data_IF_523759684721
#
_entry.id   IF_523759684721
#
_cell.length_a   1.000
_cell.length_b   1.000
_cell.length_c   1.000
_cell.angle_alpha   90.00
_cell.angle_beta   90.00
_cell.angle_gamma   90.00
#
_symmetry.space_group_name_H-M   'P 1'
#
loop_
_entity.id
_entity.type
_entity.pdbx_description
1 polymer ?
#
# COMPACT_ATOMS: atom_id res chain seq x y z
N UNK A 1 6.21 15.81 -1.49
CA UNK A 1 6.64 14.33 -1.78
C UNK A 1 6.02 14.26 -2.69
N UNK A 2 6.03 14.81 -3.99
CA UNK A 2 5.55 13.94 -5.11
C UNK A 2 5.97 13.38 -6.44
N UNK A 3 6.95 13.54 -6.38
CA UNK A 3 7.46 13.09 -7.49
C UNK A 3 8.93 11.76 -8.23
N UNK A 4 8.88 10.81 -6.87
CA UNK A 4 9.83 9.71 -7.28
C UNK A 4 8.66 8.95 -8.22
N UNK A 5 7.02 8.76 -7.86
CA UNK A 5 6.66 8.14 -8.47
C UNK A 5 6.39 8.48 -9.91
N UNK A 6 6.72 9.76 -10.05
CA UNK A 6 6.17 10.21 -11.35
C UNK A 6 7.29 10.09 -11.65
N UNK A 7 8.73 10.59 -11.84
CA UNK A 7 9.77 10.22 -12.05
C UNK A 7 10.40 8.94 -12.90
N UNK A 8 9.75 8.02 -11.94
CA UNK A 8 9.92 6.19 -12.63
C UNK A 8 8.81 5.90 -13.21
N UNK A 9 7.62 6.26 -13.05
CA UNK A 9 7.03 6.39 -14.03
C UNK A 9 7.24 6.60 -15.74
N UNK A 10 8.03 7.32 -15.52
CA UNK A 10 8.19 8.00 -17.17
C UNK A 10 9.70 7.21 -17.17
N UNK A 11 9.92 6.22 -16.48
CA UNK A 11 11.47 5.27 -17.25
C UNK A 11 11.13 4.14 -17.24
N UNK A 12 9.46 3.61 -16.53
CA UNK A 12 9.29 2.32 -16.13
C UNK A 12 9.54 1.28 -17.31
N UNK A 13 9.84 1.56 -18.57
CA UNK A 13 9.82 0.59 -19.33
C UNK A 13 11.10 0.75 -20.24
N UNK A 14 11.94 1.54 -19.26
CA UNK A 14 13.23 1.86 -19.89
C UNK A 14 14.38 0.71 -19.37
N UNK A 15 15.66 0.59 -19.83
CA UNK A 15 16.83 0.17 -19.43
C UNK A 15 17.50 0.37 -17.94
N UNK A 16 17.70 -0.96 -16.75
CA UNK A 16 17.99 -0.63 -15.72
C UNK A 16 18.73 0.86 -15.16
N UNK A 17 19.79 0.92 -16.19
CA UNK A 17 20.49 2.25 -15.62
C UNK A 17 19.84 3.66 -15.80
N UNK A 18 18.98 3.62 -16.53
CA UNK A 18 17.97 4.90 -16.97
C UNK A 18 17.07 4.97 -15.51
N UNK A 19 16.77 3.46 -15.10
CA UNK A 19 15.58 4.11 -14.13
C UNK A 19 16.42 4.12 -12.78
N UNK A 20 17.90 3.83 -12.78
CA UNK A 20 18.55 4.01 -11.84
C UNK A 20 19.52 5.21 -11.90
N UNK A 21 19.50 6.19 -13.14
CA UNK A 21 19.81 7.13 -12.87
C UNK A 21 18.07 8.47 -12.99
N UNK A 22 17.13 8.38 -12.83
CA UNK A 22 16.06 9.12 -12.66
C UNK A 22 16.23 8.78 -10.79
N UNK A 23 16.52 7.32 -9.91
CA UNK A 23 16.23 7.57 -8.88
C UNK A 23 17.48 8.00 -8.07
N UNK A 24 18.77 8.39 -9.11
CA UNK A 24 19.92 9.36 -8.11
C UNK A 24 19.41 10.55 -8.52
N UNK A 25 19.29 10.87 -9.74
CA UNK A 25 18.39 12.23 -9.71
C UNK A 25 17.56 12.53 -8.80
N UNK A 26 16.48 12.39 -8.46
CA UNK A 26 15.44 12.68 -7.91
C UNK A 26 15.72 12.36 -6.42
N UNK A 27 17.08 11.44 -6.07
CA UNK A 27 17.53 11.28 -4.47
C UNK A 27 18.73 12.86 -4.46
N UNK A 28 19.40 13.14 -5.11
CA UNK A 28 20.46 14.58 -5.57
C UNK A 28 19.11 15.93 -5.39
N UNK A 29 17.90 15.54 -5.99
CA UNK A 29 17.01 17.23 -6.00
C UNK A 29 16.35 16.69 -4.34
N UNK A 30 16.13 15.78 -3.80
CA UNK A 30 15.16 16.10 -2.76
C UNK A 30 16.55 16.12 -1.18
N UNK A 31 17.97 15.58 -1.85
CA UNK A 31 18.66 15.97 -0.50
C UNK A 31 18.81 17.71 -0.52
N UNK A 32 19.24 18.60 -2.34
CA UNK A 32 18.91 19.44 -2.36
C UNK A 32 18.65 20.45 -1.64
N UNK A 33 17.40 20.07 -1.91
CA UNK A 33 15.90 20.87 -1.30
C UNK A 33 15.57 20.58 0.18
N UNK A 34 16.51 19.89 0.90
CA UNK A 34 16.04 19.84 2.21
C UNK A 34 15.30 19.06 2.36
N UNK A 35 14.21 18.07 2.08
CA UNK A 35 13.37 17.07 2.34
C UNK A 35 13.67 15.98 2.36
N UNK A 36 14.92 15.55 2.23
CA UNK A 36 15.76 14.32 3.21
C UNK A 36 16.80 14.80 3.66
N UNK A 37 17.25 14.14 4.85
CA UNK A 37 18.20 13.86 5.60
C UNK A 37 19.53 13.13 4.60
N UNK A 38 20.47 13.97 4.14
CA UNK A 38 21.76 13.22 3.22
C UNK A 38 22.45 12.00 3.76
N UNK A 39 22.56 11.83 5.31
CA UNK A 39 21.96 10.51 6.04
C UNK A 39 21.24 9.61 5.65
N UNK A 40 20.00 10.10 5.38
CA UNK A 40 18.92 8.92 4.72
C UNK A 40 18.91 9.11 3.64
N UNK A 41 19.42 9.76 2.84
CA UNK A 41 19.44 9.76 1.23
C UNK A 41 20.31 8.17 1.02
N UNK A 42 21.86 8.13 1.98
CA UNK A 42 22.56 7.76 1.16
C UNK A 42 22.21 6.04 1.95
N UNK A 43 21.16 5.88 2.69
CA UNK A 43 20.65 4.53 2.98
C UNK A 43 19.55 4.21 2.03
N UNK A 44 19.37 4.78 1.18
CA UNK A 44 18.18 4.01 -0.06
C UNK A 44 18.67 3.13 -0.18
N UNK A 45 18.77 1.82 -0.21
CA UNK A 45 18.93 0.48 -1.86
C UNK A 45 18.30 0.64 -2.84
N UNK A 46 19.25 1.59 -3.77
CA UNK A 46 18.56 1.51 -5.30
C UNK A 46 18.52 0.45 -6.03
N UNK A 47 18.90 -0.71 -5.13
CA UNK A 47 18.39 -1.90 -6.06
C UNK A 47 17.24 -2.45 -6.18
N UNK A 48 16.11 -2.15 -4.26
CA UNK A 48 15.13 -2.46 -4.16
C UNK A 48 14.14 -1.51 -5.14
N UNK A 49 14.40 -0.14 -4.69
CA UNK A 49 13.90 0.63 -5.62
C UNK A 49 13.56 0.16 -7.29
N UNK A 50 15.03 -0.12 -7.79
CA UNK A 50 14.72 -0.78 -9.14
C UNK A 50 13.45 -2.20 -9.15
N UNK A 51 14.13 -2.47 -8.49
CA UNK A 51 13.00 -4.23 -8.16
C UNK A 51 11.59 -3.58 -8.28
N UNK A 52 11.24 -2.68 -7.34
CA UNK A 52 9.78 -2.36 -7.19
C UNK A 52 9.38 -1.59 -8.36
N UNK A 53 10.37 -0.83 -9.00
CA UNK A 53 9.70 -0.16 -10.39
C UNK A 53 9.23 -1.08 -11.42
N UNK A 54 10.13 -2.41 -11.15
CA UNK A 54 9.80 -3.47 -12.42
C UNK A 54 8.84 -4.50 -11.56
N UNK A 55 7.97 -3.88 -10.59
CA UNK A 55 7.24 -5.05 -10.14
C UNK A 55 5.57 -4.94 -10.21
N UNK A 56 4.87 -6.20 -10.18
CA UNK A 56 3.41 -5.81 -10.48
C UNK A 56 2.79 -4.80 -9.74
N UNK A 57 3.41 -4.11 -8.33
CA UNK A 57 2.69 -3.14 -7.48
C UNK A 57 2.95 -1.82 -8.40
N UNK A 58 3.99 -1.70 -9.17
CA UNK A 58 3.93 -0.63 -9.54
C UNK A 58 3.42 0.04 -10.66
N UNK A 59 3.06 -1.46 -11.83
CA UNK A 59 2.42 -1.22 -12.74
C UNK A 59 0.68 -0.71 -12.11
N UNK A 60 0.28 -2.02 -11.05
CA UNK A 60 -0.88 -1.72 -10.73
C UNK A 60 -0.83 0.15 -10.51
N UNK A 61 0.15 0.86 -9.59
CA UNK A 61 0.06 2.29 -9.25
C UNK A 61 -0.07 2.86 -10.42
N UNK A 62 0.84 2.79 -11.51
CA UNK A 62 1.16 3.15 -13.20
C UNK A 62 -0.49 2.76 -13.92
N UNK A 63 -1.45 2.13 -13.38
CA UNK A 63 -2.78 1.84 -14.46
C UNK A 63 -3.88 2.75 -13.65
N UNK A 64 -3.17 2.93 -12.58
CA UNK A 64 -4.71 3.73 -11.61
C UNK A 64 -5.14 4.87 -12.27
N UNK A 65 -6.29 5.63 -12.20
CA UNK A 65 -6.52 7.15 -12.44
C UNK A 65 -6.09 7.98 -11.35
N UNK A 66 -5.88 7.21 -10.01
CA UNK A 66 -5.52 8.26 -9.07
C UNK A 66 -5.33 7.65 -7.74
N UNK A 67 -4.24 8.05 -7.15
CA UNK A 67 -3.48 7.21 -6.01
C UNK A 67 -3.25 8.16 -4.91
N UNK A 68 -3.82 7.31 -4.09
CA UNK A 68 -4.41 8.25 -2.66
C UNK A 68 -2.71 7.55 -1.63
N UNK A 69 -2.60 8.04 -0.96
CA UNK A 69 -1.13 7.98 -0.12
C UNK A 69 -1.40 8.46 1.66
N UNK A 70 -1.13 7.28 2.15
CA UNK A 70 -1.31 7.43 3.52
C UNK A 70 -2.74 8.07 4.17
N UNK A 71 -3.30 7.67 3.29
CA UNK A 71 -5.30 8.10 3.30
C UNK A 71 -5.39 7.41 4.83
N UNK A 72 -5.34 8.62 5.63
CA UNK A 72 -6.28 8.69 6.94
C UNK A 72 -8.05 8.28 6.83
N UNK A 73 -8.49 7.55 7.65
CA UNK A 73 -9.17 6.98 7.90
C UNK A 73 -10.20 7.07 9.21
N UNK A 74 -11.24 7.17 9.75
CA UNK A 74 -12.09 6.86 10.54
C UNK A 74 -13.49 6.46 10.45
N UNK A 75 -14.05 5.61 10.71
CA UNK A 75 -15.40 5.36 10.58
C UNK A 75 -15.82 4.34 11.72
N UNK A 76 -17.32 3.84 11.63
CA UNK A 76 -17.76 2.92 12.32
C UNK A 76 -17.94 2.04 11.74
N UNK A 77 -17.83 0.76 12.09
CA UNK A 77 -18.10 -0.85 11.64
C UNK A 77 -18.94 -1.62 12.69
N UNK A 78 -20.02 -2.26 11.71
CA UNK A 78 -20.43 -3.32 12.39
C UNK A 78 -19.96 -4.14 13.12
N UNK A 79 -19.91 -4.84 14.54
CA UNK A 79 -18.91 -5.40 15.26
C UNK A 79 -18.92 -6.51 14.89
N UNK A 80 -20.06 -7.38 13.81
CA UNK A 80 -19.84 -8.56 13.08
C UNK A 80 -18.90 -8.60 12.39
N UNK A 81 -18.99 -6.93 11.14
CA UNK A 81 -17.72 -7.15 10.33
C UNK A 81 -15.75 -7.20 11.11
N UNK A 82 -16.23 -6.77 12.12
CA UNK A 82 -14.91 -6.34 12.62
C UNK A 82 -14.78 -7.94 12.90
N UNK A 83 -14.91 -8.71 13.79
CA UNK A 83 -14.89 -9.88 14.07
C UNK A 83 -14.95 -10.86 13.06
N UNK A 84 -15.53 -10.57 12.00
CA UNK A 84 -15.05 -12.21 10.64
C UNK A 84 -14.02 -11.28 9.98
N UNK A 85 -13.33 -9.97 9.61
CA UNK A 85 -12.48 -9.61 9.34
C UNK A 85 -10.85 -9.89 10.17
N UNK A 86 -11.35 -10.27 11.58
CA UNK A 86 -10.49 -11.27 12.71
C UNK A 86 -10.41 -13.05 11.89
N UNK A 87 -11.06 -13.18 11.22
CA UNK A 87 -11.36 -14.47 11.42
C UNK A 87 -11.96 -15.15 12.74
N UNK A 88 -12.93 -14.48 13.67
CA UNK A 88 -13.18 -15.15 14.76
C UNK A 88 -14.57 -15.42 14.36
N UNK A 89 -15.45 -16.44 15.43
CA UNK A 89 -16.81 -16.39 15.22
C UNK A 89 -17.57 -15.47 15.59
N UNK A 90 -18.80 -14.80 14.81
CA UNK A 90 -19.70 -13.64 15.71
C UNK A 90 -20.09 -14.15 17.15
N UNK A 91 -20.42 -13.50 18.03
CA UNK A 91 -21.03 -13.46 19.00
C UNK A 91 -22.17 -13.67 18.71
N UNK A 92 -23.43 -14.26 19.24
CA UNK A 92 -25.14 -14.39 19.33
C UNK A 92 -25.63 -13.15 20.02
N UNK A 93 -26.48 -12.42 19.37
CA UNK A 93 -27.42 -11.40 19.95
C UNK A 93 -27.08 -10.27 19.71
N UNK A 94 -27.61 -9.32 20.19
CA UNK A 94 -27.98 -7.42 19.46
C UNK A 94 -26.64 -6.96 19.73
N UNK A 95 -25.67 -7.29 19.71
CA UNK A 95 -24.09 -7.05 20.54
C UNK A 95 -23.55 -7.01 18.62
N UNK A 96 -23.83 -7.61 17.95
CA UNK A 96 -23.33 -7.79 16.29
C UNK A 96 -23.59 -6.67 15.72
N UNK A 97 -24.54 -5.87 16.10
CA UNK A 97 -24.78 -4.73 15.29
C UNK A 97 -24.54 -3.52 16.12
N UNK A 98 -23.75 -3.63 16.62
CA UNK A 98 -23.00 -2.29 17.74
C UNK A 98 -21.89 -1.96 16.78
N UNK A 99 -22.03 -0.66 16.62
CA UNK A 99 -20.58 0.39 15.82
C UNK A 99 -19.43 0.28 16.72
N UNK A 100 -18.56 0.09 15.90
CA UNK A 100 -17.12 -0.31 16.37
C UNK A 100 -16.30 0.87 15.88
N UNK A 101 -15.54 1.57 16.33
CA UNK A 101 -14.85 2.93 15.33
C UNK A 101 -13.52 2.33 15.41
N UNK A 102 -13.32 2.13 14.07
CA UNK A 102 -12.23 1.83 13.09
C UNK A 102 -10.92 2.92 12.68
N UNK A 103 -10.19 2.98 13.13
CA UNK A 103 -9.57 4.09 12.68
C UNK A 103 -8.04 3.50 12.18
N UNK A 104 -7.29 3.86 10.96
CA UNK A 104 -5.76 4.07 10.33
C UNK A 104 -5.80 4.77 9.14
N UNK A 105 -3.96 4.24 8.93
CA UNK A 105 -3.67 5.38 7.85
C UNK A 105 -3.94 4.23 6.80
N UNK A 106 -4.01 3.76 5.28
CA UNK A 106 -3.68 2.83 4.38
C UNK A 106 -2.55 3.88 3.55
N UNK A 107 -1.53 3.01 3.29
CA UNK A 107 -0.44 3.47 2.44
C UNK A 107 -0.94 4.01 1.19
N UNK A 108 -1.39 2.76 0.39
CA UNK A 108 -2.08 3.30 -1.25
C UNK A 108 -3.73 2.85 -1.18
N UNK A 109 -3.96 3.91 -2.16
CA UNK A 109 -5.24 3.17 -2.51
C UNK A 109 -5.18 3.22 -3.90
N UNK A 110 -5.39 2.85 -4.72
CA UNK A 110 -5.55 2.92 -6.31
C UNK A 110 -6.75 3.08 -6.44
N UNK A 111 -7.45 4.31 -7.42
CA UNK A 111 -8.80 4.46 -7.59
C UNK A 111 -8.51 3.82 -9.23
N UNK A 112 -9.76 3.32 -9.84
CA UNK A 112 -9.76 2.96 -10.79
C UNK A 112 -11.34 3.26 -11.36
N UNK A 113 -11.86 3.45 -12.47
CA UNK A 113 -13.01 4.05 -12.97
C UNK A 113 -14.31 2.92 -12.28
N UNK A 114 -13.97 1.82 -12.00
CA UNK A 114 -14.72 0.83 -11.41
C UNK A 114 -15.05 -0.10 -10.35
N UNK A 115 -13.78 0.53 -9.49
CA UNK A 115 -13.38 -0.43 -8.11
C UNK A 115 -11.87 0.19 -7.73
N UNK A 116 -11.58 -0.47 -6.91
CA UNK A 116 -10.46 0.41 -5.68
C UNK A 116 -9.46 -1.06 -5.49
N UNK A 117 -8.26 -0.92 -5.63
CA UNK A 117 -7.26 -1.67 -5.08
C UNK A 117 -6.62 -1.25 -3.59
N UNK A 118 -6.37 -2.15 -2.50
CA UNK A 118 -5.45 -1.40 -1.34
C UNK A 118 -4.09 -2.45 -1.50
N UNK A 119 -3.09 -1.43 -1.47
CA UNK A 119 -1.34 -1.64 -1.47
C UNK A 119 -0.70 -1.23 -0.03
N UNK A 120 0.04 -1.75 0.04
CA UNK A 120 0.66 -1.74 2.15
C UNK A 120 2.15 -2.03 1.61
N UNK A 121 2.60 -1.53 2.07
CA UNK A 121 4.26 -1.61 2.31
C UNK A 121 4.87 -2.05 3.61
N UNK A 122 5.65 -2.91 3.26
CA UNK A 122 5.91 -3.76 4.57
C UNK A 122 8.02 -4.58 4.68
N UNK A 123 8.58 -3.84 5.47
CA UNK A 123 9.95 -3.65 5.19
C UNK A 123 10.10 -4.92 6.38
N UNK A 124 9.57 -5.86 6.86
CA UNK A 124 9.81 -7.19 7.52
C UNK A 124 10.94 -8.33 6.90
N UNK A 125 11.72 -8.37 7.80
CA UNK A 125 12.84 -9.09 7.02
C UNK A 125 12.40 -10.77 7.70
N UNK A 126 13.13 -11.45 7.06
CA UNK A 126 13.04 -13.20 7.88
C UNK A 126 11.32 -13.39 7.79
N UNK A 127 10.30 -13.25 6.44
CA UNK A 127 9.54 -13.65 6.56
C UNK A 127 8.84 -14.44 5.27
N UNK A 128 7.86 -15.30 5.17
CA UNK A 128 7.73 -15.55 4.00
C UNK A 128 6.52 -15.14 3.53
N UNK A 129 5.87 -15.19 2.19
CA UNK A 129 4.78 -14.74 1.58
C UNK A 129 3.46 -15.08 2.72
N UNK A 130 3.44 -16.61 3.12
CA UNK A 130 2.80 -16.85 3.94
C UNK A 130 2.71 -16.50 5.07
N UNK A 131 3.46 -15.81 5.73
CA UNK A 131 3.95 -15.01 6.58
C UNK A 131 3.22 -13.55 6.89
N UNK A 132 3.54 -12.91 5.41
CA UNK A 132 2.44 -11.43 5.79
C UNK A 132 0.94 -12.23 5.83
N UNK A 133 0.66 -12.85 4.91
CA UNK A 133 -0.40 -12.95 4.43
C UNK A 133 -1.09 -13.20 6.49
N UNK A 134 -0.77 -14.17 6.87
CA UNK A 134 -1.27 -14.50 8.39
C UNK A 134 -1.01 -13.11 9.28
N UNK A 135 0.00 -12.65 8.99
CA UNK A 135 0.01 -11.23 9.72
C UNK A 135 -1.04 -10.15 9.58
N UNK A 136 -1.18 -10.23 8.53
CA UNK A 136 -1.72 -9.19 8.16
C UNK A 136 -3.07 -8.71 7.15
N UNK A 137 -3.55 -10.32 6.61
CA UNK A 137 -5.22 -10.16 6.47
C UNK A 137 -6.31 -9.40 7.06
N UNK A 138 -5.93 -9.61 8.49
CA UNK A 138 -6.75 -9.26 9.28
C UNK A 138 -7.23 -7.50 9.41
N UNK A 139 -6.01 -6.99 9.38
CA UNK A 139 -5.77 -5.47 9.10
C UNK A 139 -6.45 -4.89 7.71
N UNK A 140 -6.16 -5.98 6.75
CA UNK A 140 -6.10 -5.41 5.12
C UNK A 140 -7.61 -5.71 5.14
N UNK A 141 -8.50 -6.39 5.59
CA UNK A 141 -9.62 -6.50 5.32
C UNK A 141 -10.37 -5.46 5.95
N UNK A 142 -9.90 -5.03 7.18
CA UNK A 142 -10.54 -4.14 7.71
C UNK A 142 -10.69 -2.64 6.93
N UNK A 143 -9.46 -2.50 6.90
CA UNK A 143 -8.92 -1.43 5.97
C UNK A 143 -9.69 -1.31 4.72
N UNK A 144 -9.79 -2.18 4.15
CA UNK A 144 -11.04 -2.54 2.53
C UNK A 144 -12.60 -2.50 3.30
N UNK A 145 -12.87 -2.96 4.16
CA UNK A 145 -14.60 -2.05 4.21
C UNK A 145 -14.59 -0.76 5.12
N UNK A 146 -13.56 -0.29 5.52
CA UNK A 146 -13.64 1.42 5.71
C UNK A 146 -13.59 1.84 4.68
N UNK A 147 -12.78 1.54 3.86
CA UNK A 147 -12.17 2.72 2.21
C UNK A 147 -13.18 2.25 1.59
N UNK A 148 -14.04 0.74 1.14
CA UNK A 148 -15.43 1.06 0.91
C UNK A 148 -16.17 1.79 1.07
N UNK A 149 -16.52 2.00 2.22
CA UNK A 149 -17.71 2.76 3.12
C UNK A 149 -17.17 4.22 2.80
N UNK A 150 -16.14 4.68 2.18
CA UNK A 150 -15.83 5.94 2.10
C UNK A 150 -16.11 6.16 0.95
N UNK A 151 -15.64 5.52 -0.27
CA UNK A 151 -15.43 5.40 -1.85
C UNK A 151 -17.07 4.73 -2.36
N UNK A 152 -18.37 4.04 -1.53
CA UNK A 152 -19.48 4.05 -2.36
C UNK A 152 -19.65 4.56 -3.46
N UNK A 153 -20.36 3.59 -4.66
CA UNK A 153 -20.36 2.31 -4.64
C UNK A 153 -18.86 1.45 -5.17
N UNK A 154 -17.92 1.85 -5.37
CA UNK A 154 -16.90 1.28 -5.67
C UNK A 154 -16.37 0.63 -4.49
N UNK A 155 -16.22 -1.08 -4.92
CA UNK A 155 -15.40 -2.11 -3.93
C UNK A 155 -13.50 -2.31 -4.15
N UNK A 156 -13.50 -2.80 -3.02
CA UNK A 156 -11.55 -3.11 -3.11
C UNK A 156 -11.78 -4.38 -3.48
N UNK A 157 -11.18 -4.88 -5.01
CA UNK A 157 -11.02 -6.04 -5.57
C UNK A 157 -9.63 -6.35 -5.37
N UNK A 158 -8.68 -5.91 -5.10
CA UNK A 158 -7.22 -6.12 -4.48
C UNK A 158 -6.94 -5.56 -3.37
N UNK A 159 -6.20 -6.73 -2.96
CA UNK A 159 -5.46 -6.58 -1.01
C UNK A 159 -4.19 -6.64 -1.71
N UNK A 160 -2.81 -6.03 -1.43
CA UNK A 160 -1.99 -6.95 -1.79
C UNK A 160 -0.64 -6.06 -0.41
N UNK A 161 0.34 -6.90 -0.25
CA UNK A 161 1.29 -6.17 0.17
C UNK A 161 2.86 -6.34 -0.52
N UNK A 162 3.19 -5.37 -0.60
CA UNK A 162 4.58 -5.13 -1.13
C UNK A 162 5.70 -5.31 0.08
N UNK A 163 6.43 -6.95 -0.07
CA UNK A 163 7.57 -6.54 0.83
C UNK A 163 8.41 -6.41 -0.06
N UNK A 164 9.44 -5.40 0.78
CA UNK A 164 10.79 -4.76 -0.13
C UNK A 164 11.85 -5.44 0.56
N UNK A 165 11.52 -6.60 1.19
CA UNK A 165 12.83 -7.17 1.46
C UNK A 165 12.87 -8.50 0.42
N UNK A 166 11.71 -9.10 0.24
CA UNK A 166 11.82 -9.94 -0.96
C UNK A 166 11.36 -9.30 -2.21
N UNK A 167 10.88 -8.03 -2.45
CA UNK A 167 10.83 -7.51 -3.99
C UNK A 167 9.49 -8.24 -4.96
N UNK A 168 8.43 -8.81 -3.94
CA UNK A 168 7.21 -8.92 -4.64
C UNK A 168 6.31 -8.36 -4.36
N UNK A 169 5.30 -8.48 -5.19
CA UNK A 169 3.58 -8.12 -4.33
C UNK A 169 2.72 -9.94 -4.47
N UNK A 170 2.59 -9.47 -2.45
CA UNK A 170 1.76 -10.74 -2.07
C UNK A 170 0.20 -10.33 -1.88
N UNK A 171 -0.37 -11.23 -2.37
CA UNK A 171 -1.68 -10.63 -2.31
C UNK A 171 -2.56 -11.51 -1.07
N UNK A 172 -3.40 -11.15 -0.42
CA UNK A 172 -4.26 -11.31 0.46
C UNK A 172 -5.63 -11.18 0.71
#
# INVERSE_FOLDING_TARGET
SSDLFGALAAVRDAEDDAVLAAVRAERERQAAAQLTLPAIAGKLDVYKILRFVRSEAFRRICGAEDVLRELAFITSLPAAEVIAAQGRALPDGPAADAGVLVQGIADIVLVYPDHLELLDYKTDRRKTPADFVRAYRAQLELYAKAIEKRFAPRRVTYKGIYSLELGELIEV
#
